data_IF_196308782984
#
_entry.id   IF_196308782984
#
_cell.length_a   1.000
_cell.length_b   1.000
_cell.length_c   1.000
_cell.angle_alpha   90.00
_cell.angle_beta   90.00
_cell.angle_gamma   90.00
#
_symmetry.space_group_name_H-M   'P 1'
#
loop_
_entity.id
_entity.type
_entity.pdbx_description
1 polymer ?
#
# COMPACT_ATOMS: atom_id res chain seq x y z
N UNK A 1 -13.18 -66.80 -10.79
CA UNK A 1 -14.78 -66.36 -11.10
C UNK A 1 -14.94 -66.02 -9.58
N UNK A 2 -14.93 -65.19 -8.95
CA UNK A 2 -15.75 -64.50 -8.14
C UNK A 2 -15.63 -63.16 -8.27
N UNK A 3 -16.14 -62.14 -7.80
CA UNK A 3 -16.40 -60.52 -7.93
C UNK A 3 -16.53 -60.49 -6.09
N UNK A 4 -15.75 -59.62 -5.62
CA UNK A 4 -16.28 -58.81 -4.45
C UNK A 4 -15.02 -57.44 -4.40
N UNK A 5 -15.40 -56.46 -4.98
CA UNK A 5 -16.25 -55.06 -4.35
C UNK A 5 -15.07 -54.37 -3.62
N UNK A 6 -14.66 -52.93 -4.12
CA UNK A 6 -14.23 -52.10 -3.31
C UNK A 6 -14.84 -51.21 -2.03
N UNK A 7 -13.82 -50.78 -1.31
CA UNK A 7 -14.25 -49.94 -0.32
C UNK A 7 -13.03 -48.94 -0.65
N UNK A 8 -13.03 -47.82 -1.39
CA UNK A 8 -12.12 -46.91 -0.87
C UNK A 8 -13.01 -45.90 0.35
N UNK A 9 -12.95 -46.14 1.27
CA UNK A 9 -13.74 -45.58 2.58
C UNK A 9 -12.90 -44.31 2.93
N UNK A 10 -13.38 -43.18 2.45
CA UNK A 10 -13.75 -41.87 2.58
C UNK A 10 -13.71 -41.55 4.29
N UNK A 11 -12.39 -41.22 4.95
CA UNK A 11 -12.66 -40.45 5.86
C UNK A 11 -12.57 -38.68 5.94
N UNK A 12 -13.86 -38.35 5.45
CA UNK A 12 -14.11 -36.40 5.38
C UNK A 12 -14.67 -36.19 6.97
N UNK A 13 -13.01 -35.88 7.41
CA UNK A 13 -13.53 -35.87 8.65
C UNK A 13 -12.60 -34.05 9.23
N UNK A 14 -13.52 -33.29 9.29
CA UNK A 14 -13.20 -32.01 10.02
C UNK A 14 -12.17 -30.79 9.10
N UNK A 15 -13.04 -30.14 8.35
CA UNK A 15 -12.45 -28.82 8.47
C UNK A 15 -13.01 -28.50 9.07
N UNK A 16 -12.04 -27.43 9.79
CA UNK A 16 -12.26 -26.57 11.30
C UNK A 16 -12.24 -26.15 11.14
N UNK A 17 -13.63 -25.15 10.27
CA UNK A 17 -14.08 -23.98 10.09
C UNK A 17 -13.67 -22.89 11.15
N UNK A 18 -12.76 -22.43 11.42
CA UNK A 18 -12.62 -21.16 12.20
C UNK A 18 -12.95 -20.06 11.55
N UNK A 19 -14.26 -19.95 12.40
CA UNK A 19 -14.59 -18.11 12.45
C UNK A 19 -13.46 -17.57 12.96
N UNK A 20 -12.11 -16.96 12.43
CA UNK A 20 -11.56 -15.74 12.59
C UNK A 20 -12.47 -14.78 12.11
N UNK A 21 -12.84 -13.89 13.07
CA UNK A 21 -13.28 -12.68 12.87
C UNK A 21 -12.37 -11.95 12.23
N UNK A 22 -12.57 -11.71 10.99
CA UNK A 22 -12.05 -10.98 10.48
C UNK A 22 -11.93 -9.04 10.40
N UNK A 23 -11.28 -9.20 11.62
CA UNK A 23 -10.96 -7.20 11.84
C UNK A 23 -10.75 -6.32 10.37
N UNK A 24 -11.73 -6.04 9.63
CA UNK A 24 -11.68 -5.36 9.07
C UNK A 24 -11.04 -2.88 8.99
N UNK A 25 -9.34 -3.54 8.94
CA UNK A 25 -8.40 -2.23 9.12
C UNK A 25 -9.53 -1.31 8.81
N UNK A 26 -8.98 -0.12 9.31
CA UNK A 26 -9.56 1.79 9.07
C UNK A 26 -9.22 2.35 7.95
N UNK A 27 -8.59 1.47 7.22
CA UNK A 27 -8.10 1.81 5.77
C UNK A 27 -6.37 2.28 5.87
N UNK A 28 -6.44 2.91 7.08
CA UNK A 28 -5.24 3.32 7.49
C UNK A 28 -4.38 2.89 8.57
N UNK A 29 -3.43 1.74 7.38
CA UNK A 29 -2.50 0.99 8.47
C UNK A 29 -2.05 1.54 9.27
N UNK A 30 -1.27 2.74 9.07
CA UNK A 30 -0.54 3.07 10.24
C UNK A 30 -1.18 4.05 11.25
N UNK A 31 -2.78 4.26 11.05
CA UNK A 31 -3.20 4.48 12.18
C UNK A 31 -4.09 2.74 13.01
N UNK A 32 -4.19 1.83 11.91
CA UNK A 32 -4.14 0.62 12.70
C UNK A 32 -3.11 0.12 13.47
N UNK A 33 -1.82 0.63 13.18
CA UNK A 33 -0.55 0.34 13.96
C UNK A 33 -0.39 1.39 15.10
N UNK A 34 -1.19 2.19 15.24
CA UNK A 34 -0.75 3.20 16.10
C UNK A 34 0.52 3.98 15.52
N UNK A 35 0.77 4.20 14.72
CA UNK A 35 1.96 5.20 14.50
C UNK A 35 1.88 6.61 14.17
N UNK A 36 2.54 7.35 14.94
CA UNK A 36 2.21 8.98 14.49
C UNK A 36 2.62 9.28 13.01
N UNK A 37 1.72 10.28 13.53
CA UNK A 37 1.39 11.23 11.78
C UNK A 37 0.80 10.10 10.98
N UNK A 38 -0.20 9.16 11.25
CA UNK A 38 -0.52 8.21 10.33
C UNK A 38 -1.21 8.55 9.00
N UNK A 39 -2.08 9.51 8.78
CA UNK A 39 -2.30 10.45 7.67
C UNK A 39 -1.14 11.07 6.94
N UNK A 40 -0.26 11.95 7.46
CA UNK A 40 0.83 11.94 6.57
C UNK A 40 1.71 11.01 5.99
N UNK A 41 1.97 9.78 6.83
CA UNK A 41 2.36 8.36 6.51
C UNK A 41 1.78 7.68 5.10
N UNK A 42 0.59 7.62 5.72
CA UNK A 42 -0.64 7.13 4.14
C UNK A 42 -0.45 7.83 3.42
N UNK A 43 -0.51 9.13 3.40
CA UNK A 43 -0.32 10.43 2.16
C UNK A 43 0.39 9.99 1.31
N UNK A 44 1.77 9.86 2.00
CA UNK A 44 2.93 9.92 0.97
C UNK A 44 3.46 8.36 0.24
N UNK A 45 3.01 7.91 1.35
CA UNK A 45 2.94 6.02 1.18
C UNK A 45 1.85 5.85 -0.21
N UNK A 46 0.88 6.65 -0.74
CA UNK A 46 0.31 6.62 -1.69
C UNK A 46 0.64 7.29 -2.51
N UNK A 47 1.28 8.44 -2.65
CA UNK A 47 2.39 9.45 -3.44
C UNK A 47 3.41 8.08 -4.10
N UNK A 48 4.28 7.73 -3.36
CA UNK A 48 5.15 7.14 -4.06
C UNK A 48 4.34 5.85 -4.52
N UNK A 49 3.20 4.87 -4.27
CA UNK A 49 3.11 4.32 -5.19
C UNK A 49 2.53 4.34 -6.34
N UNK A 50 1.99 5.60 -6.36
CA UNK A 50 1.30 6.09 -7.93
C UNK A 50 2.58 6.09 -8.71
N UNK A 51 4.02 6.93 -7.88
CA UNK A 51 5.05 6.59 -8.70
C UNK A 51 5.68 5.67 -8.99
N UNK A 52 5.76 4.55 -8.15
CA UNK A 52 6.00 3.14 -8.71
C UNK A 52 5.14 2.54 -10.10
N UNK A 53 4.07 2.89 -10.07
CA UNK A 53 2.89 2.81 -10.34
C UNK A 53 3.11 3.72 -12.03
N UNK A 54 3.54 4.31 -11.83
CA UNK A 54 4.22 4.95 -13.37
C UNK A 54 5.31 4.51 -13.92
N UNK A 55 6.38 4.53 -13.13
CA UNK A 55 7.72 4.01 -13.89
C UNK A 55 7.65 2.63 -14.23
N UNK A 56 6.34 1.96 -13.69
CA UNK A 56 6.77 0.12 -14.15
C UNK A 56 5.72 0.48 -15.18
N UNK A 57 4.69 1.29 -15.32
CA UNK A 57 3.54 1.36 -16.57
C UNK A 57 4.12 1.28 -17.71
N UNK A 58 5.55 2.48 -17.66
CA UNK A 58 6.13 3.16 -19.01
C UNK A 58 7.61 2.40 -18.99
N UNK A 59 7.92 1.34 -18.29
CA UNK A 59 9.10 0.40 -17.86
C UNK A 59 10.75 1.15 -17.87
N UNK A 60 10.39 2.28 -17.00
CA UNK A 60 11.31 3.23 -16.95
C UNK A 60 12.33 2.44 -16.17
N UNK A 61 13.40 2.89 -16.78
CA UNK A 61 14.96 2.24 -15.29
C UNK A 61 15.18 3.93 -14.78
N UNK A 62 15.78 3.48 -13.21
CA UNK A 62 15.89 4.90 -12.81
C UNK A 62 16.52 5.59 -13.10
N UNK A 63 17.35 5.29 -13.81
CA UNK A 63 18.33 6.16 -14.77
C UNK A 63 17.72 6.82 -15.91
N UNK A 64 16.90 6.00 -16.52
CA UNK A 64 16.01 6.53 -17.85
C UNK A 64 14.98 7.57 -16.72
N UNK A 65 14.46 7.50 -15.49
CA UNK A 65 13.69 8.60 -15.03
C UNK A 65 14.32 10.03 -15.19
N UNK A 66 15.33 9.68 -14.27
CA UNK A 66 16.05 10.94 -14.39
C UNK A 66 16.36 11.74 -14.99
N UNK A 67 16.69 11.14 -16.77
CA UNK A 67 17.22 11.38 -17.93
C UNK A 67 15.43 12.59 -18.05
N UNK A 68 14.54 11.81 -18.34
CA UNK A 68 13.32 12.89 -18.61
C UNK A 68 12.79 13.73 -17.56
N UNK A 69 13.24 13.24 -16.26
CA UNK A 69 12.55 14.20 -15.12
C UNK A 69 13.24 15.48 -14.44
N UNK A 70 14.89 15.01 -14.62
CA UNK A 70 15.67 15.31 -14.10
C UNK A 70 15.81 15.50 -12.24
N UNK A 71 15.15 14.57 -11.62
CA UNK A 71 14.94 14.22 -11.16
C UNK A 71 16.31 12.98 -10.54
N UNK A 72 16.80 13.54 -9.37
CA UNK A 72 17.84 12.35 -9.22
C UNK A 72 17.61 10.56 -9.15
N UNK A 73 18.49 10.31 -9.67
CA UNK A 73 18.74 8.69 -9.90
C UNK A 73 18.61 8.25 -8.05
N UNK A 74 18.94 8.85 -6.96
CA UNK A 74 18.98 8.25 -5.67
C UNK A 74 17.52 8.45 -5.10
N UNK A 75 16.78 9.54 -5.67
CA UNK A 75 14.95 9.76 -5.38
C UNK A 75 14.35 8.50 -6.01
N UNK A 76 14.42 8.26 -6.93
CA UNK A 76 13.67 7.26 -7.00
C UNK A 76 13.92 5.99 -6.50
N UNK A 77 15.16 5.51 -6.27
CA UNK A 77 15.45 4.38 -6.17
C UNK A 77 15.28 4.12 -4.56
N UNK A 78 15.37 5.92 -3.37
CA UNK A 78 14.44 5.91 -2.31
C UNK A 78 12.29 5.44 -2.27
N UNK A 79 12.48 5.89 -3.39
CA UNK A 79 10.73 5.62 -3.32
C UNK A 79 10.47 4.34 -3.99
N UNK A 80 11.43 3.58 -4.40
CA UNK A 80 10.84 2.35 -4.96
C UNK A 80 10.73 1.45 -3.76
N UNK A 81 11.97 1.66 -2.80
CA UNK A 81 11.91 0.99 -1.62
C UNK A 81 11.52 1.22 -0.55
N UNK A 82 10.34 2.41 -0.69
CA UNK A 82 9.40 3.28 0.17
C UNK A 82 10.22 3.43 1.50
N UNK A 83 11.73 3.83 1.40
CA UNK A 83 12.24 5.02 2.32
C UNK A 83 11.70 6.77 2.32
N UNK A 84 10.33 6.85 2.30
CA UNK A 84 9.80 8.56 2.43
C UNK A 84 10.23 9.09 3.37
N UNK A 85 10.94 9.26 4.61
CA UNK A 85 10.81 9.97 5.58
C UNK A 85 11.77 11.17 5.16
N UNK A 86 12.61 11.43 4.37
CA UNK A 86 13.60 12.37 3.86
C UNK A 86 12.06 13.00 3.23
N UNK A 87 11.41 12.57 2.15
CA UNK A 87 10.68 13.28 1.50
C UNK A 87 9.86 13.82 1.95
N UNK A 88 9.23 15.16 1.60
CA UNK A 88 8.09 15.94 1.50
C UNK A 88 6.67 15.31 0.65
N UNK A 89 5.73 15.32 0.90
CA UNK A 89 4.61 14.91 0.32
C UNK A 89 4.49 16.02 -0.69
N UNK A 90 4.69 17.85 -0.70
CA UNK A 90 4.99 18.12 -2.03
C UNK A 90 6.08 18.05 -2.88
N UNK A 91 7.19 17.36 -2.55
CA UNK A 91 8.67 16.61 -3.41
C UNK A 91 8.09 15.51 -4.11
N UNK A 92 7.08 14.73 -3.52
CA UNK A 92 6.39 13.48 -4.31
C UNK A 92 5.24 13.87 -4.89
N UNK A 93 4.41 14.75 -4.88
CA UNK A 93 3.83 15.68 -6.00
C UNK A 93 4.69 16.26 -7.33
N UNK A 94 5.79 16.73 -6.81
CA UNK A 94 6.65 17.48 -8.04
C UNK A 94 6.91 16.47 -8.89
N UNK A 95 7.41 15.26 -8.67
CA UNK A 95 7.97 14.02 -9.05
C UNK A 95 6.69 13.30 -9.85
N UNK A 96 5.66 12.91 -9.91
CA UNK A 96 4.42 12.77 -10.39
C UNK A 96 4.08 13.91 -11.56
N UNK A 97 4.25 15.11 -11.25
CA UNK A 97 3.88 15.69 -11.97
C UNK A 97 4.64 15.84 -13.18
N UNK A 98 5.92 15.56 -12.83
CA UNK A 98 7.39 15.22 -13.37
C UNK A 98 7.37 14.14 -14.46
N UNK A 99 6.25 13.02 -14.17
CA UNK A 99 6.49 11.78 -14.69
C UNK A 99 5.40 11.87 -15.90
N UNK A 100 4.48 13.55 -16.11
CA UNK A 100 3.87 13.55 -17.03
C UNK A 100 2.18 12.78 -16.04
N UNK A 101 2.13 13.07 -15.02
CA UNK A 101 0.95 12.32 -14.41
C UNK A 101 0.14 13.68 -13.48
N UNK A 102 -0.97 13.71 -14.14
CA UNK A 102 -2.04 14.88 -13.48
C UNK A 102 -2.31 13.90 -12.23
N UNK A 103 -2.33 14.74 -10.76
CA UNK A 103 -2.28 14.05 -9.48
C UNK A 103 -3.99 15.06 -9.41
N UNK A 104 -4.79 14.49 -8.88
CA UNK A 104 -5.32 15.34 -8.41
C UNK A 104 -6.03 14.88 -7.18
N UNK A 105 -5.98 15.52 -5.77
CA UNK A 105 -5.93 15.48 -4.31
C UNK A 105 -6.94 16.12 -3.96
N UNK A 106 -7.92 15.72 -3.57
CA UNK A 106 -9.38 16.04 -3.02
C UNK A 106 -9.06 15.66 -1.50
N UNK A 107 -8.63 16.92 -0.28
CA UNK A 107 -8.61 16.76 0.90
C UNK A 107 -9.75 17.02 1.49
N UNK A 108 -10.76 16.54 2.61
CA UNK A 108 -11.91 16.18 2.79
C UNK A 108 -11.18 16.89 4.81
N UNK A 109 -11.71 17.81 5.64
CA UNK A 109 -11.00 17.55 6.36
C UNK A 109 -12.76 17.34 7.79
N UNK A 110 -12.47 16.51 8.43
CA UNK A 110 -13.54 16.32 9.49
C UNK A 110 -12.71 16.44 10.82
N UNK A 111 -13.77 16.52 11.82
CA UNK A 111 -13.21 16.84 12.91
C UNK A 111 -12.77 15.87 13.67
N UNK A 112 -11.60 15.80 14.63
CA UNK A 112 -11.49 14.74 14.85
C UNK A 112 -12.41 14.52 16.55
N UNK A 113 -12.75 13.43 15.93
CA UNK A 113 -13.58 12.88 17.20
C UNK A 113 -12.57 12.59 18.31
N UNK A 114 -12.69 13.30 19.59
CA UNK A 114 -11.72 12.99 20.70
C UNK A 114 -12.52 12.07 21.07
N UNK A 115 -11.70 10.61 20.95
CA UNK A 115 -12.44 9.46 21.96
C UNK A 115 -11.76 10.11 23.23
N UNK A 116 -13.04 10.38 24.21
CA UNK A 116 -12.94 10.73 25.74
C UNK A 116 -12.10 9.42 26.19
N UNK A 117 -10.78 10.42 26.70
CA UNK A 117 -9.97 9.68 27.72
C UNK A 117 -10.40 9.38 29.03
N UNK A 118 -10.75 7.83 29.16
CA UNK A 118 -11.49 7.78 30.63
C UNK A 118 -10.01 7.28 31.49
N UNK A 119 -9.97 8.83 32.19
CA UNK A 119 -9.05 8.47 33.58
C UNK A 119 -9.52 7.79 34.46
#
# INVERSE_FOLDING_TARGET
MVCFHGQTERRRDNVIQMKEDIIRGSGNVYQDLNIPYADVRQFKAILAAEIIKALDKKELSVRKAQGLTRVPAADFSRIRTADLERFTSDRLMMILNKLGSRVEVSVKVKERKREAVHV
#
